data_IF_293576439670
#
_entry.id   IF_293576439670
#
_cell.length_a   1.000
_cell.length_b   1.000
_cell.length_c   1.000
_cell.angle_alpha   90.00
_cell.angle_beta   90.00
_cell.angle_gamma   90.00
#
_symmetry.space_group_name_H-M   'P 1'
#
loop_
_entity.id
_entity.type
_entity.pdbx_description
1 polymer ?
#
# COMPACT_ATOMS: atom_id res chain seq x y z
N UNK A 1 -16.46 23.01 11.80
CA UNK A 1 -15.21 22.58 11.62
C UNK A 1 -15.65 21.17 11.93
N UNK A 2 -15.55 20.19 11.18
CA UNK A 2 -15.72 18.73 11.29
C UNK A 2 -15.12 17.80 11.83
N UNK A 3 -15.82 17.31 12.80
CA UNK A 3 -14.70 16.27 13.70
C UNK A 3 -14.32 15.16 13.17
N UNK A 4 -13.30 14.67 13.34
CA UNK A 4 -12.32 13.51 12.50
C UNK A 4 -12.72 12.56 13.85
N UNK A 5 -12.98 11.40 13.61
CA UNK A 5 -13.46 10.28 14.29
C UNK A 5 -11.84 9.08 14.45
N UNK A 6 -10.94 8.83 13.03
CA UNK A 6 -10.07 8.67 13.27
C UNK A 6 -9.34 8.95 11.58
N UNK A 7 -7.97 8.64 11.94
CA UNK A 7 -6.76 8.67 10.91
C UNK A 7 -6.08 7.46 11.01
N UNK A 8 -6.04 6.59 9.47
CA UNK A 8 -5.57 5.76 9.64
C UNK A 8 -3.85 6.35 8.61
N UNK A 9 -2.62 6.09 9.36
CA UNK A 9 -1.77 5.92 8.25
C UNK A 9 -1.23 4.27 7.95
N UNK A 10 -1.22 3.91 6.87
CA UNK A 10 -0.89 2.71 6.18
C UNK A 10 0.76 2.45 6.11
N UNK A 11 1.69 2.29 6.46
CA UNK A 11 3.21 2.39 6.78
C UNK A 11 3.35 1.17 5.76
N UNK A 12 4.11 1.47 4.82
CA UNK A 12 4.84 0.14 4.06
C UNK A 12 6.71 0.61 4.13
N UNK A 13 6.98 -0.53 4.11
CA UNK A 13 8.85 -0.47 3.73
C UNK A 13 9.15 0.58 2.99
N UNK A 14 10.03 1.31 3.03
CA UNK A 14 10.83 2.03 2.03
C UNK A 14 11.55 0.95 0.24
N UNK A 15 11.78 0.04 1.00
CA UNK A 15 12.55 -1.20 -0.09
C UNK A 15 11.21 -1.71 -0.91
N UNK A 16 10.19 -1.68 0.02
CA UNK A 16 8.55 -2.21 -0.97
C UNK A 16 8.17 -0.96 -1.50
N UNK A 17 8.20 0.07 -1.11
CA UNK A 17 7.76 1.31 -1.87
C UNK A 17 8.39 1.30 -3.21
N UNK A 18 9.83 1.22 -3.35
CA UNK A 18 11.03 1.49 -4.34
C UNK A 18 10.62 0.84 -5.38
N UNK A 19 10.89 -0.62 -4.70
CA UNK A 19 10.23 -1.86 -5.80
C UNK A 19 8.85 -1.82 -6.31
N UNK A 20 8.17 -1.15 -5.93
CA UNK A 20 6.73 -1.23 -6.55
C UNK A 20 6.67 0.31 -7.45
N UNK A 21 6.98 1.20 -7.16
CA UNK A 21 7.52 2.33 -7.98
C UNK A 21 8.45 1.95 -9.17
N UNK A 22 9.35 1.38 -9.36
CA UNK A 22 10.09 0.78 -10.32
C UNK A 22 9.40 -0.01 -11.02
N UNK A 23 8.39 -0.59 -10.42
CA UNK A 23 7.86 -2.00 -10.97
C UNK A 23 6.60 -1.68 -11.59
N UNK A 24 6.22 -0.20 -11.76
CA UNK A 24 4.62 -0.55 -11.91
C UNK A 24 5.05 0.17 -13.41
N UNK A 25 4.13 -0.49 -13.79
CA UNK A 25 3.09 -0.41 -15.54
C UNK A 25 2.19 -0.11 -15.81
N UNK A 26 1.71 0.83 -16.58
CA UNK A 26 0.35 1.55 -17.14
C UNK A 26 0.10 0.73 -18.37
N UNK A 27 -1.15 0.86 -19.16
CA UNK A 27 -1.67 0.32 -20.31
C UNK A 27 -1.63 2.00 -20.97
N UNK A 28 -0.92 1.99 -22.23
CA UNK A 28 -1.12 2.86 -22.80
C UNK A 28 -2.46 3.06 -23.62
N UNK A 29 -3.47 2.26 -23.47
CA UNK A 29 -4.35 1.98 -24.78
C UNK A 29 -5.75 2.12 -23.34
N UNK A 30 -5.57 1.16 -21.95
CA UNK A 30 -6.76 1.38 -21.02
C UNK A 30 -6.50 2.29 -19.73
N UNK A 31 -5.30 2.59 -19.75
CA UNK A 31 -4.78 3.17 -18.79
C UNK A 31 -4.89 2.43 -17.02
N UNK A 32 -4.95 0.93 -17.65
CA UNK A 32 -5.09 0.04 -15.96
C UNK A 32 -3.15 0.15 -15.61
N UNK A 33 -3.60 -0.01 -13.90
CA UNK A 33 -2.08 0.25 -13.74
C UNK A 33 -2.05 -1.37 -13.16
N UNK A 34 -0.69 -1.61 -13.32
CA UNK A 34 -0.10 -3.04 -13.27
C UNK A 34 1.33 -3.26 -12.62
N UNK A 35 1.74 -3.96 -12.00
CA UNK A 35 3.16 -4.34 -10.96
C UNK A 35 3.69 -5.64 -11.75
N UNK A 36 4.83 -5.12 -11.62
CA UNK A 36 6.12 -7.06 -12.28
C UNK A 36 6.94 -6.94 -10.97
N UNK A 37 6.58 -6.27 -10.19
CA UNK A 37 7.55 -6.17 -9.38
C UNK A 37 7.12 -7.71 -8.12
N UNK A 38 7.59 -8.85 -8.10
CA UNK A 38 7.90 -9.45 -7.20
C UNK A 38 8.37 -9.02 -6.00
N UNK A 39 7.89 -8.67 -4.99
CA UNK A 39 8.03 -8.09 -3.05
C UNK A 39 8.50 -9.71 -2.15
N UNK A 40 9.35 -9.81 -2.07
CA UNK A 40 10.17 -10.83 -0.89
C UNK A 40 10.60 -10.86 0.07
N UNK A 41 10.36 -10.00 1.04
CA UNK A 41 11.77 -9.61 1.68
C UNK A 41 11.41 -10.23 2.83
N UNK A 42 12.95 -11.00 3.07
CA UNK A 42 13.12 -12.14 3.89
C UNK A 42 12.64 -11.29 5.78
N UNK A 43 12.06 -11.99 6.45
CA UNK A 43 12.31 -12.03 8.06
C UNK A 43 14.13 -11.62 8.38
N UNK A 44 14.24 -10.80 8.80
CA UNK A 44 15.36 -10.28 9.67
C UNK A 44 15.21 -9.08 10.11
N UNK A 45 16.62 -9.47 11.66
CA UNK A 45 16.74 -8.60 12.91
C UNK A 45 15.30 -8.29 13.75
N UNK A 46 14.66 -9.46 13.61
CA UNK A 46 13.37 -9.61 14.52
C UNK A 46 12.03 -8.72 13.90
N UNK A 47 12.70 -8.13 12.44
CA UNK A 47 11.39 -7.83 11.62
C UNK A 47 10.68 -9.32 10.85
N UNK A 48 9.57 -9.17 10.81
CA UNK A 48 8.40 -10.09 9.72
C UNK A 48 9.17 -9.79 8.51
N UNK A 49 9.13 -11.19 7.61
CA UNK A 49 8.74 -11.08 6.60
C UNK A 49 8.17 -10.03 5.81
N UNK A 50 7.90 -10.28 4.29
CA UNK A 50 6.58 -9.34 3.92
C UNK A 50 7.09 -9.49 2.17
N UNK A 51 5.42 -10.47 1.75
CA UNK A 51 5.61 -10.67 0.50
C UNK A 51 4.07 -10.07 -0.28
N UNK A 52 4.84 -9.67 -1.15
CA UNK A 52 3.57 -9.18 -2.37
C UNK A 52 3.99 -9.64 -3.62
N UNK A 53 2.69 -10.32 -3.97
CA UNK A 53 2.68 -10.67 -5.53
C UNK A 53 2.87 -10.07 -6.61
N UNK A 54 3.25 -9.94 -7.66
CA UNK A 54 3.14 -9.01 -9.02
C UNK A 54 1.18 -8.93 -9.02
N UNK A 55 1.33 -8.03 -9.79
CA UNK A 55 -0.09 -7.39 -10.64
C UNK A 55 0.35 -7.68 -12.50
N UNK A 56 0.12 -8.53 -13.02
CA UNK A 56 0.55 -8.66 -14.17
C UNK A 56 -0.48 -8.43 -15.21
N UNK A 57 -0.29 -7.62 -15.96
CA UNK A 57 -1.60 -7.01 -17.38
C UNK A 57 -1.74 -8.49 -17.57
N UNK A 58 -3.53 -8.40 -18.26
CA UNK A 58 -3.97 -9.47 -18.87
C UNK A 58 -3.37 -9.28 -20.42
N UNK A 59 -3.47 -10.67 -21.76
CA UNK A 59 -3.11 -10.53 -22.78
C UNK A 59 -2.69 -9.45 -23.41
N UNK A 60 -4.16 -8.67 -22.99
CA UNK A 60 -4.18 -7.75 -24.41
C UNK A 60 -3.47 -5.92 -23.92
N UNK A 61 -3.10 -6.40 -22.77
CA UNK A 61 -2.04 -5.35 -22.36
C UNK A 61 -1.02 -5.59 -22.54
N UNK A 62 -0.17 -6.93 -22.76
CA UNK A 62 1.31 -7.04 -22.26
C UNK A 62 2.12 -6.66 -23.03
N UNK A 63 1.60 -5.91 -24.14
CA UNK A 63 2.46 -5.64 -25.25
C UNK A 63 2.21 -3.79 -25.23
N UNK A 64 1.53 -3.04 -24.66
CA UNK A 64 1.48 -1.77 -23.98
C UNK A 64 1.56 -1.31 -23.17
N UNK A 65 2.37 -1.66 -22.14
CA UNK A 65 2.92 -1.67 -21.43
C UNK A 65 3.82 -0.49 -21.13
N UNK A 66 3.88 0.90 -20.83
CA UNK A 66 4.65 1.36 -20.33
C UNK A 66 5.15 2.01 -19.34
N UNK A 67 6.07 2.50 -18.92
CA UNK A 67 6.74 3.34 -17.81
C UNK A 67 6.41 4.62 -17.52
N UNK A 68 5.85 4.75 -16.38
CA UNK A 68 6.04 7.18 -15.90
C UNK A 68 7.89 6.85 -15.84
N UNK A 69 8.00 8.14 -16.78
CA UNK A 69 9.23 9.14 -16.52
C UNK A 69 9.55 9.61 -15.60
N UNK A 70 8.76 9.42 -14.08
CA UNK A 70 9.47 9.48 -13.03
C UNK A 70 9.56 8.33 -11.64
N UNK A 71 9.66 6.83 -12.41
CA UNK A 71 9.90 5.85 -11.63
C UNK A 71 11.34 5.64 -11.64
N UNK A 72 11.91 6.50 -11.34
CA UNK A 72 13.76 6.06 -11.23
C UNK A 72 13.91 5.96 -9.45
N UNK A 73 14.86 5.72 -9.45
CA UNK A 73 15.17 4.95 -8.09
C UNK A 73 15.33 6.86 -7.05
N UNK A 74 16.03 7.37 -7.63
CA UNK A 74 16.40 8.79 -7.07
C UNK A 74 15.29 10.04 -7.21
N UNK A 75 14.32 9.93 -7.79
CA UNK A 75 12.97 10.42 -7.83
C UNK A 75 12.26 9.77 -6.61
N UNK A 76 12.45 8.94 -6.59
CA UNK A 76 11.12 7.89 -5.63
C UNK A 76 11.53 8.24 -4.65
N UNK A 77 12.95 7.99 -3.90
CA UNK A 77 13.45 8.27 -3.12
C UNK A 77 13.08 9.92 -2.30
N UNK A 78 13.29 10.74 -3.44
CA UNK A 78 13.22 12.20 -2.83
C UNK A 78 11.90 12.55 -2.65
N UNK A 79 11.06 11.85 -3.53
CA UNK A 79 9.51 11.95 -3.02
C UNK A 79 9.06 11.13 -1.85
N UNK A 80 10.07 9.81 -1.53
CA UNK A 80 9.89 9.87 -0.18
C UNK A 80 9.99 10.30 1.23
N UNK A 81 11.23 11.38 0.94
CA UNK A 81 12.05 12.42 1.76
C UNK A 81 10.93 13.32 1.77
N UNK A 82 10.47 14.00 0.76
CA UNK A 82 9.02 15.36 0.84
C UNK A 82 8.12 14.81 1.35
N UNK A 83 7.64 13.81 1.15
CA UNK A 83 6.49 13.26 1.70
C UNK A 83 6.55 12.67 3.44
N UNK A 84 7.63 11.96 4.08
CA UNK A 84 7.60 12.80 5.07
C UNK A 84 8.24 13.67 6.09
N UNK A 85 8.49 14.87 4.89
CA UNK A 85 8.84 16.27 5.74
C UNK A 85 7.41 16.61 5.74
N UNK A 86 6.67 16.52 4.77
CA UNK A 86 5.35 17.24 5.02
C UNK A 86 4.07 16.54 5.24
N UNK A 87 4.05 15.06 5.45
CA UNK A 87 3.36 14.61 6.73
C UNK A 87 3.69 14.35 8.11
N UNK A 88 4.64 14.56 8.74
CA UNK A 88 5.49 14.77 10.18
C UNK A 88 4.34 15.48 10.56
N UNK A 89 4.02 16.70 10.58
CA UNK A 89 3.08 17.75 11.12
C UNK A 89 2.35 17.12 11.04
N UNK A 90 1.31 16.67 10.25
CA UNK A 90 -0.22 16.08 10.23
C UNK A 90 -0.17 15.15 11.21
N UNK A 91 0.58 14.54 10.86
CA UNK A 91 0.93 12.69 11.62
C UNK A 91 0.56 13.42 13.34
N UNK A 92 1.94 13.73 13.62
CA UNK A 92 1.91 14.39 14.53
C UNK A 92 1.13 15.26 15.42
N UNK A 93 0.18 15.75 14.53
CA UNK A 93 -1.39 16.72 15.13
C UNK A 93 -2.46 15.89 15.24
N UNK A 94 -2.72 14.55 14.41
CA UNK A 94 -3.51 13.40 14.73
C UNK A 94 -3.07 12.40 16.05
N UNK A 95 -1.60 12.47 15.75
CA UNK A 95 -1.15 11.16 17.06
C UNK A 95 -1.36 12.39 18.67
N UNK A 96 -1.08 13.47 18.57
CA UNK A 96 -1.43 14.52 19.97
C UNK A 96 -2.63 14.16 20.40
N UNK A 97 -3.78 13.71 19.53
CA UNK A 97 -5.37 13.75 19.99
C UNK A 97 -6.03 12.37 20.03
N UNK A 98 -5.14 11.30 19.94
CA UNK A 98 -5.24 10.44 19.99
C UNK A 98 -5.87 9.61 18.71
N UNK A 99 -5.82 10.30 17.90
CA UNK A 99 -6.59 10.01 16.67
C UNK A 99 -6.11 9.46 15.58
N UNK A 100 -4.67 9.27 15.50
CA UNK A 100 -4.12 8.41 14.56
C UNK A 100 -3.72 7.18 14.74
N UNK A 101 -4.41 6.07 14.06
CA UNK A 101 -3.93 4.56 14.15
C UNK A 101 -2.86 4.47 13.05
N UNK A 102 -1.51 3.72 13.49
CA UNK A 102 -0.53 3.70 12.68
C UNK A 102 -0.43 2.06 12.33
N UNK A 103 -0.82 1.88 11.17
CA UNK A 103 -1.06 0.64 10.43
C UNK A 103 0.18 -0.43 9.81
N UNK A 104 0.91 -0.39 9.90
CA UNK A 104 2.23 -1.25 9.49
C UNK A 104 1.79 -2.39 8.39
N UNK A 105 1.66 -2.20 6.89
CA UNK A 105 1.37 -3.67 6.00
C UNK A 105 2.45 -4.56 5.78
N UNK A 106 1.69 -6.16 6.62
CA UNK A 106 2.32 -7.08 6.42
C UNK A 106 2.90 -7.19 5.37
N UNK A 107 2.28 -7.35 4.23
CA UNK A 107 2.17 -7.94 3.10
C UNK A 107 1.63 -7.40 2.09
N UNK A 108 1.21 -8.24 0.85
CA UNK A 108 -0.17 -8.02 -0.13
C UNK A 108 -1.41 -7.97 0.29
N UNK A 109 -2.23 -7.22 -0.36
CA UNK A 109 -3.74 -7.15 -0.07
C UNK A 109 -4.14 -8.20 0.41
N UNK A 110 -3.86 -9.70 0.19
CA UNK A 110 -4.55 -10.82 0.64
C UNK A 110 -4.17 -10.78 2.21
N UNK A 111 -3.11 -10.68 2.84
CA UNK A 111 -2.37 -10.27 4.00
C UNK A 111 -2.53 -9.15 4.96
N UNK A 112 -2.86 -7.90 4.35
CA UNK A 112 -3.03 -6.95 4.59
C UNK A 112 -4.20 -6.31 5.12
N UNK A 113 -5.10 -7.16 4.00
CA UNK A 113 -6.83 -6.49 4.01
C UNK A 113 -8.05 -7.07 5.31
N UNK A 114 -7.47 -8.54 5.84
CA UNK A 114 -8.18 -9.23 7.34
C UNK A 114 -7.35 -8.23 8.69
N UNK A 115 -6.25 -7.82 8.32
CA UNK A 115 -5.23 -7.40 9.45
C UNK A 115 -5.67 -6.47 9.92
N UNK A 116 -6.26 -5.11 8.66
CA UNK A 116 -6.39 -4.11 8.70
C UNK A 116 -8.06 -4.20 9.34
N UNK A 117 -8.87 -4.67 8.60
CA UNK A 117 -10.46 -5.13 9.37
C UNK A 117 -9.95 -5.10 10.72
N UNK A 118 -9.59 -6.06 11.25
CA UNK A 118 -9.26 -6.50 12.86
C UNK A 118 -9.11 -5.46 13.36
N UNK A 119 -7.72 -4.72 13.14
CA UNK A 119 -7.58 -3.31 13.36
C UNK A 119 -8.61 -2.17 13.47
N UNK A 120 -9.64 -2.40 12.86
CA UNK A 120 -10.63 -1.28 12.62
C UNK A 120 -11.72 -1.67 13.29
N UNK A 121 -11.36 -3.04 14.04
CA UNK A 121 -12.97 -3.66 14.83
C UNK A 121 -14.15 -4.08 13.45
N UNK A 122 -13.67 -3.63 12.70
CA UNK A 122 -14.99 -4.37 11.46
C UNK A 122 -14.81 -5.88 11.14
N UNK A 123 -15.61 -6.54 11.56
CA UNK A 123 -16.12 -8.14 10.96
C UNK A 123 -16.49 -7.95 9.28
N UNK A 124 -15.84 -8.80 8.50
CA UNK A 124 -16.19 -8.88 7.12
C UNK A 124 -17.61 -9.43 6.99
N UNK A 125 -19.01 -8.68 6.77
CA UNK A 125 -20.29 -8.31 6.81
C UNK A 125 -20.54 -9.91 5.39
N UNK A 126 -19.87 -10.28 4.93
CA UNK A 126 -20.48 -11.21 4.11
C UNK A 126 -20.52 -12.73 3.79
N UNK A 127 -20.02 -13.13 5.10
CA UNK A 127 -20.69 -14.77 5.11
C UNK A 127 -21.49 -14.40 6.14
N UNK A 128 -22.77 -13.92 6.36
CA UNK A 128 -23.50 -13.65 7.64
C UNK A 128 -24.98 -14.00 6.77
N UNK A 129 -25.34 -13.50 5.75
CA UNK A 129 -26.41 -13.49 4.69
C UNK A 129 -26.50 -14.67 3.49
N UNK A 130 -25.84 -15.93 3.35
CA UNK A 130 -26.54 -16.79 3.07
C UNK A 130 -26.29 -18.10 3.75
N UNK A 131 -26.52 -18.22 4.92
CA UNK A 131 -27.07 -19.69 5.67
C UNK A 131 -28.39 -19.01 6.11
N UNK A 132 -29.36 -18.69 5.77
CA UNK A 132 -30.78 -18.29 5.91
C UNK A 132 -31.42 -17.91 4.79
N UNK A 133 -31.38 -19.00 3.99
CA UNK A 133 -32.74 -19.13 2.85
C UNK A 133 -32.83 -20.75 2.43
#
# INVERSE_FOLDING_TARGET
VTDIDLVINLKLREEALLAKCLGRRICSECGGNYNVACIDIKAENGRPGMYMAPLPPPPQCASKLITRPDDTEEVVKQRLRIYQAMTRPVEDFYRSRGKLLEFDLPGGIPESWPKLLCALNLEDREDKQSAAA
#
